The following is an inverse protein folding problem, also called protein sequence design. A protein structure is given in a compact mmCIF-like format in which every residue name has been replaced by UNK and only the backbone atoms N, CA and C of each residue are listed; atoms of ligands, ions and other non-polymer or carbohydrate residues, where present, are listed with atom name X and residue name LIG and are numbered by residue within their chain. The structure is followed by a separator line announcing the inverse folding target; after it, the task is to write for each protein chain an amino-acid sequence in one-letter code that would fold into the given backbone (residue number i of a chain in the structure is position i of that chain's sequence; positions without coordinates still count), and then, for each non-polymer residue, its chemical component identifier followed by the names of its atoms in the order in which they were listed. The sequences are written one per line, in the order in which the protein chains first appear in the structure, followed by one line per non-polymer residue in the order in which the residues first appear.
data_IF_259673683819
#
_entry.id   IF_259673683819
#
_cell.length_a   1.000
_cell.length_b   1.000
_cell.length_c   1.000
_cell.angle_alpha   90.00
_cell.angle_beta   90.00
_cell.angle_gamma   90.00
#
_symmetry.space_group_name_H-M   'P 1'
#
loop_
_entity.id
_entity.type
_entity.pdbx_description
1 polymer ?
#
# COMPACT_ATOMS: atom_id res chain seq x y z
N UNK A 1 -7.47 16.68 -9.75
CA UNK A 1 -6.49 15.69 -9.20
C UNK A 1 -5.77 16.77 -8.14
N UNK A 2 -5.43 15.91 -7.24
CA UNK A 2 -4.13 16.22 -6.12
C UNK A 2 -2.75 16.50 -6.71
N UNK A 3 -1.98 17.56 -6.08
CA UNK A 3 -0.52 17.91 -6.64
C UNK A 3 -0.10 16.40 -5.64
N UNK A 4 1.75 16.27 -5.71
CA UNK A 4 2.42 15.26 -5.12
C UNK A 4 2.57 16.03 -3.92
N UNK A 5 2.74 17.67 -3.66
CA UNK A 5 2.67 18.09 -2.49
C UNK A 5 1.53 17.72 -1.66
N UNK A 6 0.45 17.27 -2.17
CA UNK A 6 -0.88 16.73 -1.66
C UNK A 6 -0.73 15.64 -1.16
N UNK A 7 -0.05 14.85 -1.37
CA UNK A 7 0.12 13.23 -1.01
C UNK A 7 0.35 13.42 0.48
N UNK A 8 0.11 12.37 1.62
CA UNK A 8 0.39 11.94 2.96
C UNK A 8 1.75 11.60 2.78
N UNK A 9 2.36 11.65 4.01
CA UNK A 9 3.79 11.18 4.54
C UNK A 9 3.62 9.64 4.14
N UNK A 10 4.50 9.05 3.22
CA UNK A 10 5.05 8.27 2.76
C UNK A 10 4.44 6.54 3.49
N UNK A 11 5.06 6.91 5.46
CA UNK A 11 4.83 6.27 5.89
C UNK A 11 3.25 5.72 6.39
N UNK A 12 2.59 6.92 6.09
CA UNK A 12 0.72 7.05 6.13
C UNK A 12 0.43 6.03 5.10
N UNK A 13 0.96 6.08 3.92
CA UNK A 13 0.54 5.82 3.07
C UNK A 13 0.61 4.09 2.96
N UNK A 14 2.13 3.88 3.00
CA UNK A 14 2.64 2.45 3.36
C UNK A 14 1.76 1.76 4.22
N UNK A 15 1.11 2.41 5.31
CA UNK A 15 0.55 1.51 6.56
C UNK A 15 -0.74 1.02 6.16
N UNK A 16 -1.25 2.19 5.35
CA UNK A 16 -2.57 2.39 4.97
C UNK A 16 -2.99 0.99 4.06
N UNK A 17 -1.48 1.12 2.78
CA UNK A 17 -1.78 -0.15 1.95
C UNK A 17 -1.23 -1.54 2.43
N UNK A 18 0.05 -1.62 3.79
CA UNK A 18 0.05 -2.77 3.97
C UNK A 18 -1.60 -3.50 4.99
N UNK A 19 -2.32 -2.67 5.76
CA UNK A 19 -3.35 -2.96 6.11
C UNK A 19 -4.37 -3.66 5.01
N UNK A 20 -4.72 -3.30 3.95
CA UNK A 20 -5.14 -3.38 3.02
C UNK A 20 -4.90 -4.84 2.21
N UNK A 21 -3.70 -5.17 2.14
CA UNK A 21 -2.65 -6.41 1.69
C UNK A 21 -3.00 -7.39 2.87
N UNK A 22 -3.03 -6.68 3.92
CA UNK A 22 -3.33 -8.24 5.39
C UNK A 22 -4.81 -8.61 5.16
N UNK A 23 -6.15 -7.72 5.01
CA UNK A 23 -7.21 -7.94 4.51
C UNK A 23 -7.39 -8.65 3.49
N UNK A 24 -6.55 -8.50 2.55
CA UNK A 24 -7.02 -9.40 1.03
C UNK A 24 -6.23 -10.71 1.11
N UNK A 25 -4.96 -10.76 1.73
CA UNK A 25 -4.33 -11.96 2.12
C UNK A 25 -5.44 -12.74 2.99
N UNK A 26 -6.01 -12.36 3.74
CA UNK A 26 -6.86 -12.86 4.62
C UNK A 26 -8.34 -13.60 4.02
N UNK A 27 -8.45 -13.17 2.08
CA UNK A 27 -9.38 -13.49 1.55
C UNK A 27 -10.44 -12.77 2.58
N UNK A 28 -10.57 -10.94 3.11
CA UNK A 28 -11.63 -10.55 3.79
C UNK A 28 -12.44 -9.41 2.91
N UNK A 29 -11.72 -8.61 1.97
CA UNK A 29 -11.34 -7.86 0.62
C UNK A 29 -11.65 -8.55 -0.43
N UNK A 30 -12.09 -7.51 -0.97
CA UNK A 30 -12.53 -8.23 -3.20
C UNK A 30 -10.95 -8.39 -3.36
N UNK A 31 -10.43 -9.34 -4.20
CA UNK A 31 -9.56 -9.64 -5.06
C UNK A 31 -9.19 -8.23 -5.87
N UNK A 32 -8.13 -7.65 -5.15
CA UNK A 32 -7.42 -6.01 -6.04
C UNK A 32 -5.99 -5.65 -5.71
N UNK A 33 -5.84 -5.85 -3.74
CA UNK A 33 -4.35 -6.07 -3.07
C UNK A 33 -3.29 -7.56 -3.45
N UNK A 34 -1.95 -6.56 -3.54
CA UNK A 34 -1.14 -8.27 -3.40
C UNK A 34 -0.19 -7.20 -2.77
N UNK A 35 0.95 -7.85 -2.53
CA UNK A 35 2.07 -7.18 -2.01
C UNK A 35 3.59 -8.57 -2.73
N UNK A 36 4.31 -7.81 -3.33
CA UNK A 36 5.24 -8.32 -4.12
C UNK A 36 6.48 -7.67 -3.44
N UNK A 37 7.79 -7.92 -4.22
CA UNK A 37 8.97 -7.16 -3.56
C UNK A 37 9.24 -6.11 -4.39
N UNK A 38 8.44 -5.95 -5.31
CA UNK A 38 8.29 -4.06 -5.49
C UNK A 38 7.63 -3.15 -4.53
N UNK A 39 6.74 -3.60 -3.86
CA UNK A 39 5.99 -3.50 -2.60
C UNK A 39 4.26 -3.51 -2.54
N UNK A 40 3.37 -2.78 -2.15
CA UNK A 40 2.02 -2.92 -2.08
C UNK A 40 1.32 -2.38 -3.13
N UNK A 41 0.42 -3.56 -4.11
CA UNK A 41 -0.04 -2.84 -5.25
C UNK A 41 -2.00 -3.19 -4.56
N UNK A 42 -2.37 -1.84 -5.08
CA UNK A 42 -4.12 -2.07 -4.61
C UNK A 42 -4.56 -1.63 -5.84
N UNK A 43 -5.44 -2.63 -6.09
CA UNK A 43 -6.52 -2.13 -7.33
C UNK A 43 -8.13 -1.97 -6.65
N UNK A 44 -8.91 -1.32 -7.79
CA UNK A 44 -10.35 -0.91 -7.73
C UNK A 44 -10.82 -0.56 -8.49
N UNK A 45 -12.24 -0.31 -8.60
CA UNK A 45 -12.86 0.14 -9.81
C UNK A 45 -12.24 1.56 -10.56
N UNK A 46 -11.56 1.92 -10.27
CA UNK A 46 -10.99 3.71 -10.02
C UNK A 46 -10.18 3.90 -10.53
N UNK A 47 -9.40 2.55 -10.73
CA UNK A 47 -7.82 2.42 -10.90
C UNK A 47 -6.91 1.57 -10.43
N UNK A 48 -5.48 1.23 -10.20
CA UNK A 48 -4.64 1.25 -9.70
C UNK A 48 -3.54 1.91 -8.71
N UNK A 49 -3.38 1.57 -7.74
CA UNK A 49 -2.14 2.18 -7.24
C UNK A 49 -0.81 0.99 -6.59
N UNK A 50 0.49 1.48 -6.43
CA UNK A 50 1.67 0.66 -6.16
C UNK A 50 2.45 2.08 -5.03
N UNK A 51 2.13 1.65 -3.65
CA UNK A 51 3.11 2.25 -2.68
C UNK A 51 4.49 0.93 -2.54
N UNK A 52 5.61 1.93 -2.38
CA UNK A 52 6.75 1.08 -2.47
C UNK A 52 7.27 2.01 -0.97
N UNK A 53 7.98 1.90 -0.45
CA UNK A 53 8.54 2.44 1.11
C UNK A 53 10.40 1.97 1.63
N UNK A 54 10.94 2.70 0.95
CA UNK A 54 12.44 2.72 1.81
C UNK A 54 12.57 2.60 2.84
N UNK A 55 13.49 1.77 3.36
CA UNK A 55 13.55 2.08 5.35
C UNK A 55 14.37 3.16 5.89
N UNK A 56 14.84 4.12 5.00
CA UNK A 56 15.73 5.30 4.94
C UNK A 56 14.20 6.46 4.81
N UNK A 57 13.19 5.90 4.58
CA UNK A 57 12.26 6.83 4.43
C UNK A 57 11.50 7.18 2.98
N UNK A 58 12.50 7.08 2.25
CA UNK A 58 12.22 7.29 0.41
C UNK A 58 10.89 6.30 -0.38
N UNK A 59 10.31 6.91 -0.61
CA UNK A 59 9.22 6.21 -1.54
C UNK A 59 8.21 6.19 -2.85
N UNK A 60 7.84 5.73 -3.74
CA UNK A 60 7.62 5.70 -4.95
C UNK A 60 5.81 5.19 -4.51
N UNK A 61 5.13 5.86 -5.36
CA UNK A 61 3.85 6.00 -5.60
C UNK A 61 3.73 6.53 -7.03
N UNK A 62 3.07 4.83 -7.58
CA UNK A 62 2.82 4.82 -9.29
C UNK A 62 1.30 4.20 -9.27
N UNK A 63 0.39 4.55 -10.40
CA UNK A 63 -0.69 4.15 -10.51
C UNK A 63 -1.16 4.59 -11.93
N UNK A 64 -2.35 4.35 -12.01
CA UNK A 64 -3.03 4.43 -13.71
C UNK A 64 -4.55 3.60 -13.57
N UNK A 65 -5.30 4.03 -14.50
CA UNK A 65 -6.60 3.50 -14.84
C UNK A 65 -6.92 2.22 -14.90
N UNK A 66 -7.97 1.06 -14.87
CA UNK A 66 -8.52 -0.24 -15.25
C UNK A 66 -8.44 -0.99 -16.00
N UNK A 67 -9.15 0.39 -17.08
CA UNK A 67 -9.37 -0.11 -18.48
C UNK A 67 -8.16 0.65 -19.32
N UNK A 68 -7.19 -0.66 -19.04
CA UNK A 68 -5.70 -0.33 -20.02
C UNK A 68 -6.24 -0.82 -21.31
N UNK A 69 -5.86 0.43 -21.77
CA UNK A 69 -5.52 0.84 -23.30
C UNK A 69 -5.15 2.54 -23.18
N UNK A 70 -4.36 2.83 -22.33
CA UNK A 70 -3.96 3.96 -22.16
C UNK A 70 -2.31 4.05 -23.46
N UNK A 71 -2.77 4.60 -24.72
CA UNK A 71 -2.13 4.92 -25.84
C UNK A 71 -1.04 5.39 -25.27
N UNK A 72 0.63 4.62 -25.33
CA UNK A 72 1.41 5.13 -24.88
C UNK A 72 1.76 6.78 -24.90
N UNK A 73 1.08 7.41 -25.44
CA UNK A 73 1.21 8.68 -25.22
C UNK A 73 1.42 9.57 -24.00
N UNK A 74 2.39 8.81 -22.98
CA UNK A 74 1.48 10.01 -21.92
C UNK A 74 2.75 9.02 -20.92
N UNK A 75 3.74 8.20 -20.83
CA UNK A 75 4.64 8.18 -20.38
C UNK A 75 5.22 9.19 -19.07
N UNK A 76 5.20 9.25 -17.89
CA UNK A 76 5.66 10.54 -16.95
C UNK A 76 6.28 11.24 -17.35
N UNK A 77 7.13 12.54 -17.51
CA UNK A 77 8.18 13.38 -17.52
C UNK A 77 8.96 12.80 -15.83
N UNK A 78 10.57 12.23 -16.67
CA UNK A 78 11.17 11.35 -15.80
C UNK A 78 12.33 12.51 -14.99
N UNK A 79 12.45 13.57 -15.39
CA UNK A 79 13.17 14.21 -15.25
C UNK A 79 13.02 14.25 -13.62
N UNK A 80 14.40 14.47 -12.66
CA UNK A 80 14.70 14.24 -11.36
C UNK A 80 14.72 13.10 -11.02
N UNK A 81 13.80 11.89 -11.61
CA UNK A 81 14.01 10.50 -10.95
C UNK A 81 15.02 10.05 -10.29
N UNK A 82 15.29 9.17 -8.86
CA UNK A 82 16.61 8.84 -8.30
C UNK A 82 16.90 7.71 -9.35
N UNK A 83 18.23 7.72 -9.54
CA UNK A 83 18.94 6.53 -10.86
C UNK A 83 18.93 4.74 -10.01
N UNK A 84 19.09 5.14 -8.53
CA UNK A 84 18.60 3.81 -7.83
C UNK A 84 17.48 3.10 -8.13
N UNK A 85 16.30 3.54 -8.87
CA UNK A 85 14.83 2.96 -8.96
C UNK A 85 14.69 2.16 -10.07
N UNK A 86 14.10 1.18 -10.04
CA UNK A 86 13.63 0.19 -11.34
C UNK A 86 12.71 0.77 -12.21
N UNK A 87 12.95 2.21 -12.91
CA UNK A 87 11.99 2.70 -13.15
C UNK A 87 11.19 2.45 -14.15
N UNK A 88 11.69 1.16 -15.09
CA UNK A 88 11.28 0.39 -15.99
C UNK A 88 10.03 -0.18 -15.72
N UNK A 89 10.44 -1.30 -14.82
CA UNK A 89 9.45 -2.25 -13.95
C UNK A 89 8.20 -1.19 -13.20
N UNK A 90 8.37 0.00 -12.78
CA UNK A 90 7.38 0.74 -11.93
C UNK A 90 6.95 1.59 -13.20
N UNK A 91 7.15 1.75 -14.43
CA UNK A 91 6.43 2.45 -16.01
C UNK A 91 5.36 1.79 -16.38
N UNK A 92 5.45 0.28 -16.31
CA UNK A 92 4.47 -0.72 -17.33
C UNK A 92 2.96 -0.35 -16.62
N UNK A 93 2.44 0.38 -17.90
CA UNK A 93 0.99 0.80 -17.54
C UNK A 93 0.38 1.53 -16.36
N UNK A 94 1.28 2.41 -15.91
CA UNK A 94 1.40 3.55 -14.97
C UNK A 94 1.47 4.52 -15.63
N UNK A 95 -0.08 5.33 -15.10
CA UNK A 95 -0.30 6.79 -16.13
C UNK A 95 0.21 7.91 -15.44
N UNK A 96 0.67 7.41 -13.61
CA UNK A 96 1.66 8.70 -13.12
C UNK A 96 2.67 8.11 -12.31
N UNK A 97 3.64 8.61 -11.54
CA UNK A 97 4.81 8.04 -11.03
C UNK A 97 4.85 9.42 -10.10
N UNK A 98 5.11 9.06 -8.66
CA UNK A 98 5.45 10.60 -7.91
C UNK A 98 6.41 9.47 -6.49
N UNK A 99 7.29 10.42 -6.66
CA UNK A 99 8.45 10.04 -5.05
C UNK A 99 8.80 10.59 -4.45
N UNK A 100 9.09 10.26 -3.04
CA UNK A 100 9.70 10.68 -1.82
C UNK A 100 10.83 10.59 -1.36
N UNK A 101 11.61 12.06 -1.50
CA UNK A 101 13.03 12.31 -1.22
C UNK A 101 13.14 13.57 -0.35
N UNK A 102 14.11 13.41 0.52
CA UNK A 102 14.26 15.11 1.21
C UNK A 102 13.24 15.59 1.36
N UNK A 103 12.38 14.58 2.11
CA UNK A 103 11.51 15.15 2.75
C UNK A 103 10.10 15.62 2.29
N UNK A 104 10.11 15.32 0.66
CA UNK A 104 8.93 16.01 0.07
C UNK A 104 8.59 15.08 -1.05
N UNK A 105 7.52 15.11 -1.50
CA UNK A 105 7.28 14.76 -2.78
C UNK A 105 7.48 15.09 -3.74
N UNK A 106 7.99 14.52 -5.51
CA UNK A 106 8.18 15.08 -6.54
C UNK A 106 7.30 14.18 -7.36
N UNK A 107 6.96 14.59 -8.79
CA UNK A 107 6.40 14.26 -9.56
C UNK A 107 5.91 15.39 -10.79
N UNK A 108 5.71 14.75 -11.98
CA UNK A 108 5.04 15.64 -13.10
C UNK A 108 3.65 16.21 -12.76
N UNK A 109 2.93 15.84 -11.38
CA UNK A 109 1.55 16.81 -11.44
C UNK A 109 0.83 15.90 -11.71
N UNK A 110 -0.43 16.28 -11.36
CA UNK A 110 -1.37 15.36 -11.16
C UNK A 110 -1.43 13.76 -11.14
N UNK A 111 -1.69 13.51 -9.69
CA UNK A 111 -1.95 12.23 -9.02
C UNK A 111 -3.36 12.27 -9.71
N UNK A 112 -3.70 10.74 -10.84
CA UNK A 112 -5.10 10.42 -10.21
C UNK A 112 -5.05 9.75 -9.03
N UNK A 113 -5.86 10.22 -8.00
CA UNK A 113 -6.31 10.02 -6.62
C UNK A 113 -5.10 8.80 -6.48
N UNK A 114 -4.37 8.33 -5.51
CA UNK A 114 -3.98 6.85 -5.11
C UNK A 114 -5.37 6.01 -5.04
N UNK A 115 -5.56 4.80 -5.31
CA UNK A 115 -6.86 4.27 -5.77
C UNK A 115 -7.86 4.74 -4.62
N UNK A 116 -9.11 5.14 -4.53
CA UNK A 116 -9.45 6.15 -3.23
C UNK A 116 -9.26 5.44 -1.79
N UNK A 117 -9.06 4.28 -1.80
CA UNK A 117 -8.95 3.44 -0.72
C UNK A 117 -7.88 3.75 0.18
N UNK A 118 -6.82 4.73 -0.39
CA UNK A 118 -5.49 5.20 -0.03
C UNK A 118 -5.51 6.29 0.80
N UNK A 119 -6.09 7.29 0.14
CA UNK A 119 -6.49 8.51 0.30
C UNK A 119 -6.75 9.07 1.44
N UNK A 120 -7.23 8.13 2.38
CA UNK A 120 -7.23 8.36 4.32
C UNK A 120 -7.79 7.16 5.06
N UNK A 121 -8.11 7.22 6.13
CA UNK A 121 -8.11 6.08 7.15
C UNK A 121 -9.20 5.59 6.89
N UNK A 122 -10.48 6.55 6.61
CA UNK A 122 -11.93 6.27 6.55
C UNK A 122 -12.55 5.59 5.31
N UNK A 123 -11.39 6.20 4.63
CA UNK A 123 -11.38 5.20 2.96
C UNK A 123 -10.97 3.53 3.58
N UNK A 124 -9.26 3.48 3.51
CA UNK A 124 -8.90 2.28 3.87
C UNK A 124 -9.97 1.59 4.81
N UNK A 125 -10.54 2.38 6.23
CA UNK A 125 -11.39 1.41 6.75
C UNK A 125 -12.58 0.64 6.26
N UNK A 126 -13.11 1.94 5.47
CA UNK A 126 -14.38 1.53 4.57
C UNK A 126 -14.19 0.88 4.15
N UNK A 127 -13.35 0.39 3.29
CA UNK A 127 -12.86 -0.79 2.19
C UNK A 127 -12.76 -2.39 2.96
N UNK A 128 -12.51 -2.03 4.51
CA UNK A 128 -12.07 -3.71 4.95
C UNK A 128 -13.69 -3.74 5.86
N UNK A 129 -14.22 -2.82 6.29
CA UNK A 129 -15.39 -2.65 7.14
C UNK A 129 -16.36 -1.66 6.97
N UNK A 130 -17.96 -2.24 6.96
CA UNK A 130 -19.27 -1.46 6.48
C UNK A 130 -19.61 -1.09 8.36
N UNK A 131 -19.06 -2.31 9.14
CA UNK A 131 -19.87 -2.25 10.51
C UNK A 131 -19.27 -1.65 11.46
N UNK A 132 -19.82 -1.27 12.81
CA UNK A 132 -18.87 -0.09 14.25
C UNK A 132 -17.76 -0.87 14.28
N UNK A 133 -17.99 -2.29 14.65
CA UNK A 133 -17.04 -3.16 14.99
C UNK A 133 -15.70 -3.30 14.10
N UNK A 134 -16.10 -3.44 13.21
CA UNK A 134 -15.28 -3.95 11.92
C UNK A 134 -14.00 -2.35 12.08
N UNK A 135 -14.75 -1.57 11.98
CA UNK A 135 -14.27 -0.20 11.63
C UNK A 135 -13.53 0.22 12.85
N UNK A 136 -13.78 -0.04 14.05
CA UNK A 136 -12.78 -0.27 15.33
C UNK A 136 -11.70 -0.72 15.44
N UNK A 137 -11.79 -1.69 15.28
CA UNK A 137 -11.20 -2.82 14.39
C UNK A 137 -10.00 -2.53 13.93
N UNK A 138 -10.41 -2.37 12.29
CA UNK A 138 -8.97 -1.23 11.81
C UNK A 138 -8.40 -0.25 12.17
N UNK A 139 -9.24 0.66 12.70
CA UNK A 139 -8.31 2.19 13.63
C UNK A 139 -7.81 1.30 14.43
N UNK A 140 -7.86 0.87 15.47
CA UNK A 140 -7.09 0.56 16.14
C UNK A 140 -5.38 -0.32 15.83
N UNK A 141 -5.93 -0.77 14.68
CA UNK A 141 -4.65 -1.74 14.48
C UNK A 141 -3.88 -0.50 13.68
N UNK A 142 -4.93 0.27 12.74
CA UNK A 142 -3.75 1.12 12.13
C UNK A 142 -3.13 2.25 12.99
N UNK A 143 -3.73 2.34 13.94
CA UNK A 143 -3.04 3.67 15.08
C UNK A 143 -1.93 2.64 15.85
N UNK A 144 -1.84 1.35 16.32
CA UNK A 144 -0.93 0.45 16.30
C UNK A 144 0.30 0.52 15.81
N UNK A 145 -0.30 0.26 14.58
CA UNK A 145 1.13 -0.04 13.04
C UNK A 145 1.69 1.33 13.31
N UNK A 146 1.12 2.46 13.01
CA UNK A 146 2.10 3.72 13.37
C UNK A 146 2.84 4.13 14.66
N UNK A 147 2.17 3.74 15.63
CA UNK A 147 3.00 3.76 16.75
C UNK A 147 3.94 2.41 16.34
N UNK A 148 4.42 1.56 15.68
CA UNK A 148 5.49 0.54 16.05
C UNK A 148 4.86 -0.45 17.27
N UNK A 149 3.76 -0.31 17.63
CA UNK A 149 3.46 -1.70 18.47
C UNK A 149 2.37 -2.70 18.33
N UNK A 150 2.05 -2.89 16.83
CA UNK A 150 1.08 -3.65 16.74
C UNK A 150 1.98 -5.22 16.47
N UNK A 151 1.37 -5.71 17.49
CA UNK A 151 1.62 -7.49 17.12
C UNK A 151 0.87 -8.25 16.61
N UNK A 152 1.15 -9.43 16.12
CA UNK A 152 0.42 -10.07 15.64
C UNK A 152 -0.67 -10.82 16.13
N UNK A 153 -1.17 -10.72 17.64
CA UNK A 153 -2.58 -10.77 18.34
C UNK A 153 -3.43 -10.01 17.68
N UNK A 154 -2.86 -8.93 17.42
CA UNK A 154 -4.02 -7.66 17.30
C UNK A 154 -4.57 -8.02 16.22
N UNK A 155 -3.80 -8.20 14.64
CA UNK A 155 -3.94 -8.57 13.35
C UNK A 155 -4.62 -9.83 13.45
N UNK A 156 -4.76 -10.83 14.15
CA UNK A 156 -5.69 -11.98 14.32
C UNK A 156 -6.91 -11.42 15.19
N UNK A 157 -7.22 -10.73 16.32
CA UNK A 157 -8.00 -9.82 16.27
C UNK A 157 -9.29 -9.62 15.91
N UNK A 158 -7.94 -8.17 14.75
CA UNK A 158 -8.94 -7.53 13.88
C UNK A 158 -9.73 -8.56 12.81
N UNK A 159 -9.05 -9.57 12.20
CA UNK A 159 -9.40 -10.26 11.15
C UNK A 159 -10.46 -11.33 11.82
N UNK A 160 -10.53 -11.78 13.02
CA UNK A 160 -12.00 -12.75 13.89
C UNK A 160 -12.91 -11.37 14.06
N UNK A 161 -12.97 -10.12 13.90
CA UNK A 161 -13.73 -9.39 14.13
C UNK A 161 -14.69 -8.97 12.96
N UNK A 162 -13.53 -8.90 12.03
CA UNK A 162 -14.14 -8.69 10.75
C UNK A 162 -14.60 -9.62 9.83
N UNK A 163 -14.42 -11.04 9.98
CA UNK A 163 -15.07 -12.02 9.65
C UNK A 163 -14.07 -13.12 10.35
N UNK A 164 -15.62 -13.80 11.85
CA UNK A 164 -15.20 -15.09 12.12
C UNK A 164 -14.60 -16.39 11.62
N UNK A 165 -15.33 -16.39 10.42
CA UNK A 165 -14.84 -17.70 9.85
C UNK A 165 -13.70 -17.53 9.52
N UNK A 166 -12.82 -16.53 9.40
CA UNK A 166 -11.45 -16.03 8.94
C UNK A 166 -10.71 -16.09 10.05
N UNK A 167 -10.44 -15.71 11.24
CA UNK A 167 -10.26 -15.38 12.73
C UNK A 167 -10.53 -17.38 12.97
N UNK A 168 -11.41 -17.77 12.44
CA UNK A 168 -11.07 -20.00 12.74
C UNK A 168 -10.12 -20.51 12.16
N UNK A 169 -9.75 -19.72 10.33
CA UNK A 169 -9.08 -20.27 9.49
C UNK A 169 -7.67 -20.20 9.83
N UNK A 170 -6.75 -21.35 10.00
CA UNK A 170 -5.90 -21.07 10.12
C UNK A 170 -4.66 -20.52 9.45
N UNK A 171 -4.95 -21.22 7.93
CA UNK A 171 -4.79 -20.71 6.45
C UNK A 171 -4.34 -19.52 6.04
N UNK A 172 -5.42 -18.94 6.22
CA UNK A 172 -5.86 -17.22 5.58
C UNK A 172 -5.38 -16.32 7.05
N UNK A 173 -5.73 -16.56 8.64
CA UNK A 173 -5.04 -15.96 9.66
C UNK A 173 -3.67 -16.43 8.96
N UNK A 174 -2.25 -17.13 8.36
CA UNK A 174 -1.37 -17.24 8.45
C UNK A 174 -0.81 -16.90 7.50
N UNK A 175 -1.97 -16.49 6.31
CA UNK A 175 -1.61 -15.78 5.13
C UNK A 175 -1.46 -14.18 5.51
N UNK A 176 -2.50 -13.87 6.38
CA UNK A 176 -2.51 -12.34 7.09
C UNK A 176 -1.15 -12.02 7.40
N UNK A 177 -0.90 -13.09 8.25
CA UNK A 177 0.30 -12.82 9.45
C UNK A 177 1.67 -12.71 8.32
N UNK A 178 1.28 -13.42 7.35
CA UNK A 178 3.08 -13.43 6.29
C UNK A 178 2.47 -12.07 5.55
N UNK A 179 1.92 -11.95 5.13
CA UNK A 179 1.70 -10.62 4.54
C UNK A 179 1.98 -8.99 5.31
N UNK A 180 1.83 -8.93 6.59
CA UNK A 180 2.48 -8.22 7.95
C UNK A 180 3.92 -8.33 8.28
N UNK A 181 4.18 -9.61 8.19
CA UNK A 181 5.53 -9.34 8.18
C UNK A 181 6.67 -8.87 6.91
N UNK A 182 5.71 -9.26 5.89
CA UNK A 182 6.19 -8.92 4.30
C UNK A 182 6.75 -7.48 4.51
N UNK A 183 5.17 -7.06 5.11
CA UNK A 183 5.12 -5.33 4.50
C UNK A 183 5.56 -4.76 5.92
N UNK A 184 6.58 -5.35 6.79
CA UNK A 184 7.20 -4.68 8.00
C UNK A 184 6.08 -4.08 8.83
N UNK A 185 4.71 -4.18 8.78
CA UNK A 185 3.53 -3.60 9.47
C UNK A 185 4.22 -4.02 10.86
N UNK A 186 4.29 -5.59 11.40
CA UNK A 186 4.66 -5.71 12.75
C UNK A 186 5.63 -5.15 13.54
N UNK A 187 5.48 -4.60 14.72
CA UNK A 187 6.54 -4.17 15.29
C UNK A 187 8.06 -5.03 15.30
N UNK A 188 8.95 -4.28 14.79
CA UNK A 188 10.37 -5.34 14.92
C UNK A 188 10.38 -5.75 13.50
N UNK A 189 9.32 -5.59 12.49
CA UNK A 189 9.64 -5.99 11.26
C UNK A 189 10.12 -4.97 10.39
N UNK A 190 10.67 -5.01 9.17
CA UNK A 190 11.22 -4.23 8.22
C UNK A 190 10.01 -4.16 6.73
N UNK A 191 9.83 -3.20 6.12
CA UNK A 191 8.97 -2.92 4.71
C UNK A 191 10.21 -3.67 3.76
N UNK A 192 9.51 -4.54 2.83
CA UNK A 192 10.74 -5.06 1.64
C UNK A 192 11.55 -3.62 0.69
N UNK A 193 13.04 -4.10 0.67
CA UNK A 193 13.42 -2.58 0.64
C UNK A 193 13.09 -2.07 -0.96
N UNK A 194 13.38 -1.08 -1.47
CA UNK A 194 13.67 -0.59 -2.40
C UNK A 194 15.32 -0.33 -2.55
N UNK A 195 15.51 -1.60 -3.22
CA UNK A 195 17.17 -1.73 -3.70
C UNK A 195 18.03 -2.83 -3.78
N UNK A 196 17.16 -4.00 -3.05
CA UNK A 196 17.69 -5.05 -2.78
C UNK A 196 17.86 -6.19 -4.06
N UNK A 197 16.83 -5.81 -4.93
CA UNK A 197 16.78 -6.51 -6.34
C UNK A 197 18.22 -5.91 -6.87
N UNK A 198 18.17 -4.22 -6.78
CA UNK A 198 19.27 -3.38 -7.73
C UNK A 198 20.87 -3.88 -7.44
N UNK A 199 20.86 -4.18 -5.91
CA UNK A 199 22.39 -4.53 -5.53
C UNK A 199 23.08 -6.00 -6.13
N UNK A 200 21.72 -6.93 -6.85
CA UNK A 200 22.13 -7.78 -7.18
C UNK A 200 22.37 -8.28 -8.20
N UNK A 201 22.80 -7.42 -9.03
CA UNK A 201 22.60 -7.54 -10.98
C UNK A 201 24.21 -6.96 -11.18
#
# INVERSE_FOLDING_TARGET
MPLPEDLDDPKLLWTRASVLAVGAAADVVPAGTTVDDDGVRAAGPDGWCRVTLAPDGEAVLSGGESDGEGDGEGAPALDGLPERLDWDGLRDGAGYVCWYTGGAWHGPGGVDAPAGVLTDDDATIGELADDTNGRRAVADVLAKARENTLRPADVTAMLGVLDPDVGADAARTRAALDAAVRTGLLAGTKPPLLGEALRSR
#
